data_IF_503147933463
#
_entry.id   IF_503147933463
#
_cell.length_a   1.000
_cell.length_b   1.000
_cell.length_c   1.000
_cell.angle_alpha   90.00
_cell.angle_beta   90.00
_cell.angle_gamma   90.00
#
_symmetry.space_group_name_H-M   'P 1'
#
loop_
_entity.id
_entity.type
_entity.pdbx_description
1 polymer ?
#
# COMPACT_ATOMS: atom_id res chain seq x y z
N UNK A 1 -7.37 14.54 -18.98
CA UNK A 1 -6.78 14.62 -19.86
C UNK A 1 -6.50 13.35 -20.67
N UNK A 2 -6.82 13.65 -22.08
CA UNK A 2 -7.28 12.47 -23.11
C UNK A 2 -6.39 12.39 -24.46
N UNK A 3 -6.41 11.27 -24.67
CA UNK A 3 -5.71 10.89 -26.34
C UNK A 3 -4.34 11.58 -26.00
N UNK A 4 -3.88 11.52 -25.56
CA UNK A 4 -2.34 11.51 -25.32
C UNK A 4 -1.31 10.67 -25.40
N UNK A 5 -0.23 10.76 -26.39
CA UNK A 5 0.84 10.08 -26.24
C UNK A 5 2.11 10.86 -25.54
N UNK A 6 2.89 9.50 -24.27
CA UNK A 6 4.09 10.34 -23.73
C UNK A 6 5.01 9.11 -23.80
N UNK A 7 6.36 9.73 -24.68
CA UNK A 7 7.54 8.91 -24.67
C UNK A 7 8.22 9.28 -24.43
N UNK A 8 9.54 8.81 -23.86
CA UNK A 8 11.24 9.49 -23.46
C UNK A 8 11.08 10.48 -21.91
N UNK A 9 9.65 10.64 -21.49
CA UNK A 9 9.85 11.42 -20.33
C UNK A 9 10.13 10.70 -18.53
N UNK A 10 10.36 11.31 -17.75
CA UNK A 10 11.36 10.60 -16.69
C UNK A 10 12.08 11.52 -15.66
N UNK A 11 12.64 12.52 -16.25
CA UNK A 11 13.61 13.37 -15.89
C UNK A 11 13.05 14.61 -15.45
N UNK A 12 13.59 15.30 -14.90
CA UNK A 12 13.55 16.72 -14.54
C UNK A 12 14.39 17.70 -13.57
N UNK A 13 14.59 18.55 -14.35
CA UNK A 13 15.83 19.10 -13.39
C UNK A 13 16.87 18.16 -13.27
N UNK A 14 17.32 17.65 -13.59
CA UNK A 14 18.28 16.41 -13.47
C UNK A 14 17.90 15.36 -12.16
N UNK A 15 16.40 15.38 -12.17
CA UNK A 15 15.67 14.29 -10.83
C UNK A 15 15.11 13.42 -11.64
N UNK A 16 14.45 12.42 -11.26
CA UNK A 16 13.67 11.05 -11.48
C UNK A 16 11.68 11.72 -11.09
N UNK A 17 11.71 12.16 -12.31
CA UNK A 17 9.92 12.88 -12.31
C UNK A 17 8.97 11.83 -12.80
N UNK A 18 7.67 11.88 -12.57
CA UNK A 18 6.84 10.59 -13.11
C UNK A 18 6.18 11.72 -14.71
N UNK A 19 6.24 10.54 -15.70
CA UNK A 19 5.49 11.33 -17.10
C UNK A 19 3.99 11.68 -16.56
N UNK A 20 3.49 11.67 -15.97
CA UNK A 20 2.19 12.43 -15.45
C UNK A 20 2.51 12.60 -14.06
N UNK A 21 1.51 13.67 -13.12
CA UNK A 21 1.62 13.78 -12.07
C UNK A 21 0.39 14.48 -11.18
N UNK A 22 -0.08 14.11 -10.56
CA UNK A 22 -1.83 14.56 -9.96
C UNK A 22 -1.07 14.80 -8.27
N UNK A 23 -1.08 16.03 -7.61
CA UNK A 23 -1.21 16.15 -6.34
C UNK A 23 -2.49 17.01 -5.73
N UNK A 24 -3.39 16.54 -4.72
CA UNK A 24 -4.23 17.26 -4.23
C UNK A 24 -5.74 16.99 -4.97
N UNK A 25 -5.50 16.61 -6.30
CA UNK A 25 -6.78 16.74 -7.46
C UNK A 25 -6.78 15.33 -7.76
N UNK A 26 -8.45 15.12 -8.15
CA UNK A 26 -8.51 13.44 -8.54
C UNK A 26 -8.28 13.55 -9.96
N UNK A 27 -7.48 13.17 -11.04
CA UNK A 27 -7.84 13.33 -12.45
C UNK A 27 -8.49 12.43 -13.26
N UNK A 28 -8.95 12.73 -14.32
CA UNK A 28 -9.79 11.79 -15.22
C UNK A 28 -8.64 12.21 -16.09
N UNK A 29 -8.72 10.25 -16.50
CA UNK A 29 -7.19 9.61 -17.20
C UNK A 29 -7.82 8.88 -18.28
N UNK A 30 -7.72 9.16 -19.52
CA UNK A 30 -8.75 8.68 -20.83
C UNK A 30 -7.62 8.44 -21.94
N UNK A 31 -7.61 7.13 -22.23
CA UNK A 31 -6.45 6.99 -24.01
C UNK A 31 -5.34 7.57 -23.71
N UNK A 32 -4.63 7.51 -22.69
CA UNK A 32 -3.37 7.95 -22.41
C UNK A 32 -2.22 6.76 -22.82
N UNK A 33 -1.32 6.96 -23.58
CA UNK A 33 -0.39 5.74 -23.97
C UNK A 33 1.31 6.61 -23.20
N UNK A 34 1.99 5.95 -22.39
CA UNK A 34 3.05 6.53 -21.44
C UNK A 34 4.05 5.27 -22.13
N UNK A 35 5.06 5.59 -22.91
CA UNK A 35 6.08 4.46 -23.23
C UNK A 35 7.99 4.80 -23.05
N UNK A 36 8.59 4.13 -22.68
CA UNK A 36 10.24 4.57 -22.75
C UNK A 36 10.63 5.40 -21.91
N UNK A 37 9.94 5.66 -20.46
CA UNK A 37 10.04 6.26 -19.55
C UNK A 37 11.08 6.16 -17.69
N UNK A 38 11.83 7.05 -17.76
CA UNK A 38 13.21 7.12 -16.98
C UNK A 38 12.51 7.25 -15.23
N UNK A 39 11.48 7.11 -14.91
CA UNK A 39 10.91 7.26 -13.96
C UNK A 39 9.64 6.89 -13.40
N UNK A 40 8.73 7.06 -12.94
CA UNK A 40 6.67 6.55 -12.70
C UNK A 40 6.44 6.59 -14.07
N UNK A 41 5.48 6.15 -14.61
CA UNK A 41 3.97 6.19 -15.35
C UNK A 41 3.30 7.38 -14.92
N UNK A 42 2.28 7.16 -14.33
CA UNK A 42 1.41 7.76 -13.63
C UNK A 42 1.80 7.75 -12.02
N UNK A 43 1.72 9.18 -10.94
CA UNK A 43 2.01 9.70 -10.02
C UNK A 43 0.62 10.37 -9.65
N UNK A 44 -0.14 9.59 -8.27
CA UNK A 44 -1.42 10.37 -8.18
C UNK A 44 -0.99 10.51 -6.60
N UNK A 45 -1.58 11.62 -5.52
CA UNK A 45 -1.17 12.02 -4.34
C UNK A 45 -2.38 12.82 -3.80
N UNK A 46 -2.57 12.09 -2.49
CA UNK A 46 -3.68 12.77 -2.02
C UNK A 46 -5.08 13.48 -2.85
N UNK A 47 -5.49 12.27 -3.98
CA UNK A 47 -6.74 12.47 -4.72
C UNK A 47 -7.98 12.69 -3.78
N UNK A 48 -8.84 13.82 -3.80
CA UNK A 48 -10.05 14.26 -2.57
C UNK A 48 -10.65 13.91 -3.12
N UNK A 49 -11.59 13.38 -4.25
CA UNK A 49 -12.87 12.98 -5.11
C UNK A 49 -12.64 11.61 -6.09
N UNK A 50 -13.26 11.33 -6.79
CA UNK A 50 -12.93 9.98 -7.66
C UNK A 50 -12.84 10.25 -8.68
N UNK A 51 -11.39 9.31 -8.74
CA UNK A 51 -10.29 8.86 -10.01
C UNK A 51 -11.09 7.95 -11.10
N UNK A 52 -10.67 8.10 -12.21
CA UNK A 52 -10.95 7.81 -13.18
C UNK A 52 -9.88 7.41 -14.30
N UNK A 53 -9.13 6.63 -14.36
CA UNK A 53 -7.94 6.07 -15.16
C UNK A 53 -8.94 4.85 -16.51
N UNK A 54 -9.10 5.28 -17.56
CA UNK A 54 -10.06 4.41 -18.22
C UNK A 54 -8.92 4.38 -19.68
N UNK A 55 -8.80 3.18 -20.41
CA UNK A 55 -7.83 2.55 -21.65
C UNK A 55 -7.06 3.31 -21.40
N UNK A 56 -6.04 3.44 -20.94
CA UNK A 56 -4.54 3.90 -20.47
C UNK A 56 -3.54 2.76 -21.24
N UNK A 57 -2.34 3.36 -21.25
CA UNK A 57 -1.52 2.05 -22.01
C UNK A 57 0.09 2.57 -21.15
N UNK A 58 0.61 1.92 -20.27
CA UNK A 58 1.84 2.00 -19.77
C UNK A 58 3.54 0.94 -19.69
N UNK A 59 3.82 1.49 -20.88
CA UNK A 59 4.92 0.03 -20.81
C UNK A 59 6.10 0.90 -21.41
N UNK A 60 7.62 -0.17 -20.90
CA UNK A 60 8.94 -0.01 -20.73
C UNK A 60 9.50 0.77 -19.95
N UNK A 61 8.57 1.05 -18.41
CA UNK A 61 8.86 2.27 -17.75
C UNK A 61 9.62 1.99 -17.14
N UNK A 62 11.14 2.68 -16.42
CA UNK A 62 12.01 2.24 -15.48
C UNK A 62 11.40 2.03 -13.72
N UNK A 63 10.66 3.22 -13.29
CA UNK A 63 9.82 3.22 -12.59
C UNK A 63 8.48 1.80 -12.63
N UNK A 64 7.71 2.28 -11.81
CA UNK A 64 6.02 2.02 -11.55
C UNK A 64 4.84 2.40 -12.49
N UNK A 65 4.30 1.72 -13.02
CA UNK A 65 3.24 1.95 -14.52
C UNK A 65 2.34 2.89 -13.86
N UNK A 66 1.90 2.90 -12.47
CA UNK A 66 1.09 3.89 -11.68
C UNK A 66 1.60 3.81 -10.12
N UNK A 67 2.36 4.37 -9.54
CA UNK A 67 2.15 5.15 -8.46
C UNK A 67 0.81 5.68 -7.79
N UNK A 68 0.13 5.36 -7.02
CA UNK A 68 -1.04 6.29 -6.48
C UNK A 68 -1.19 6.23 -4.36
N UNK A 69 -1.04 7.44 -3.92
CA UNK A 69 -0.87 7.46 -2.51
C UNK A 69 -2.58 8.46 -2.24
N UNK A 70 -3.41 8.00 -1.78
CA UNK A 70 -4.29 8.27 -0.87
C UNK A 70 -4.35 8.71 0.41
N UNK A 71 -4.48 9.80 0.21
CA UNK A 71 -4.48 10.89 1.64
C UNK A 71 -5.62 11.46 1.95
N UNK A 72 -6.05 10.72 3.31
CA UNK A 72 -7.66 11.67 3.28
C UNK A 72 -7.55 11.87 4.92
N UNK A 73 -6.52 11.78 5.81
CA UNK A 73 -6.51 12.01 7.06
C UNK A 73 -7.51 12.10 7.91
N UNK A 74 -6.96 12.61 8.64
CA UNK A 74 -8.31 12.05 9.92
C UNK A 74 -9.29 13.46 10.74
N UNK A 75 -10.27 12.89 10.43
CA UNK A 75 -11.65 13.95 10.83
C UNK A 75 -12.19 13.74 12.25
N UNK A 76 -11.48 13.05 12.83
CA UNK A 76 -11.33 13.27 14.56
C UNK A 76 -10.53 13.55 15.17
N UNK A 77 -11.02 14.77 16.35
CA UNK A 77 -10.53 15.00 17.19
C UNK A 77 -9.62 14.05 18.57
N UNK A 78 -9.70 12.71 18.22
CA UNK A 78 -9.40 11.40 18.79
C UNK A 78 -7.73 11.73 19.47
N UNK A 79 -6.98 11.53 20.53
CA UNK A 79 -5.86 11.32 20.97
C UNK A 79 -5.29 10.43 20.13
N UNK A 80 -5.74 9.30 20.02
CA UNK A 80 -4.82 8.37 18.82
C UNK A 80 -5.86 8.70 17.45
N UNK A 81 -4.82 8.54 16.32
CA UNK A 81 -5.71 8.54 14.90
C UNK A 81 -5.83 6.83 14.77
N UNK A 82 -7.43 6.83 13.57
CA UNK A 82 -7.62 6.08 13.37
C UNK A 82 -6.52 4.80 12.54
N UNK A 83 -5.79 5.21 11.64
CA UNK A 83 -4.49 4.43 11.06
C UNK A 83 -3.13 4.47 11.71
N UNK A 84 -2.19 3.70 11.17
CA UNK A 84 -0.75 4.01 11.13
C UNK A 84 -0.06 4.95 10.12
N UNK A 85 0.84 5.13 10.11
CA UNK A 85 2.03 5.47 9.29
C UNK A 85 2.44 4.93 8.21
N UNK A 86 2.31 5.36 7.15
CA UNK A 86 2.31 4.07 6.02
C UNK A 86 4.26 4.13 6.45
N UNK A 87 4.61 2.87 5.73
CA UNK A 87 6.33 2.33 5.75
C UNK A 87 6.60 2.41 4.41
N UNK A 88 6.49 2.53 3.45
CA UNK A 88 6.82 2.19 1.88
C UNK A 88 5.97 2.79 1.02
N UNK A 89 6.71 4.49 0.69
CA UNK A 89 5.97 4.97 -0.48
C UNK A 89 6.53 5.39 -1.19
N UNK A 90 6.30 5.60 -2.02
CA UNK A 90 6.88 5.90 -4.07
C UNK A 90 6.26 7.21 -4.13
N UNK A 91 6.84 8.44 -3.99
CA UNK A 91 6.82 9.70 -4.88
C UNK A 91 8.51 10.37 -5.38
N UNK A 92 8.57 11.41 -6.04
CA UNK A 92 9.59 11.71 -6.68
C UNK A 92 10.19 12.45 -5.81
N UNK A 93 11.42 13.11 -5.80
CA UNK A 93 11.81 13.97 -5.13
C UNK A 93 11.26 15.40 -4.80
N UNK A 94 10.98 16.32 -5.64
CA UNK A 94 10.30 17.74 -5.79
C UNK A 94 8.87 17.24 -6.19
N UNK A 95 7.94 17.89 -5.10
CA UNK A 95 6.38 17.90 -4.83
C UNK A 95 5.78 19.09 -5.24
N UNK A 96 5.18 20.05 -5.91
CA UNK A 96 5.42 21.40 -6.35
C UNK A 96 3.84 21.61 -5.86
N UNK A 97 2.79 20.91 -4.91
CA UNK A 97 1.82 21.14 -4.81
C UNK A 97 1.56 20.66 -3.16
N UNK A 98 3.30 20.45 -2.44
CA UNK A 98 3.27 20.33 -1.09
C UNK A 98 4.29 20.51 -0.30
N UNK A 99 3.94 21.14 0.95
CA UNK A 99 5.03 21.81 1.69
C UNK A 99 6.44 20.94 1.79
N UNK A 100 7.34 21.27 1.45
CA UNK A 100 8.99 20.57 1.72
C UNK A 100 8.75 20.98 3.10
N UNK A 101 9.48 20.41 4.18
CA UNK A 101 9.87 20.52 5.36
C UNK A 101 11.02 21.85 5.81
N UNK A 102 12.21 21.61 4.79
CA UNK A 102 13.54 22.11 4.11
C UNK A 102 13.41 23.39 3.16
N UNK A 103 12.29 23.95 2.50
CA UNK A 103 12.49 25.08 1.57
C UNK A 103 12.10 26.23 2.59
N UNK A 104 12.91 27.31 2.03
CA UNK A 104 13.38 28.70 2.93
C UNK A 104 11.68 29.47 3.30
N UNK A 105 10.66 28.82 2.96
CA UNK A 105 9.41 29.71 3.00
C UNK A 105 8.97 29.27 4.67
N UNK A 106 9.80 29.70 5.66
CA UNK A 106 9.65 29.10 7.19
C UNK A 106 8.01 29.66 7.59
N UNK A 107 7.51 30.71 7.73
CA UNK A 107 5.96 30.98 7.71
C UNK A 107 5.39 30.37 7.10
N UNK A 108 4.02 29.77 7.32
CA UNK A 108 2.72 29.37 6.61
C UNK A 108 1.54 29.17 7.47
N UNK A 109 0.55 30.25 7.00
CA UNK A 109 -1.07 30.32 7.22
C UNK A 109 -1.68 28.92 6.12
N UNK A 110 -1.88 28.64 7.43
CA UNK A 110 -3.36 26.77 7.17
C UNK A 110 -4.83 28.01 7.22
N UNK A 111 -5.64 27.81 6.08
CA UNK A 111 -6.85 28.09 6.76
C UNK A 111 -7.56 26.47 7.22
N UNK A 112 -7.29 25.45 6.31
CA UNK A 112 -8.03 24.37 6.83
C UNK A 112 -7.19 23.03 6.85
N UNK A 113 -6.50 22.46 5.74
CA UNK A 113 -5.39 22.07 5.96
C UNK A 113 -4.34 21.73 5.12
N UNK A 114 -2.64 21.82 5.67
CA UNK A 114 -1.85 20.94 4.14
C UNK A 114 -1.22 19.85 4.51
N UNK A 115 -0.81 19.08 3.54
CA UNK A 115 0.27 17.88 3.28
C UNK A 115 2.20 18.62 3.48
N UNK A 116 2.63 18.09 4.36
CA UNK A 116 3.56 18.74 5.20
C UNK A 116 4.72 17.12 4.87
N UNK A 117 6.06 17.28 3.93
CA UNK A 117 6.93 16.52 3.21
C UNK A 117 8.44 17.03 3.80
N UNK A 118 8.97 15.91 4.13
CA UNK A 118 10.41 15.73 3.91
C UNK A 118 11.14 14.48 3.00
N UNK A 119 12.19 14.47 2.61
CA UNK A 119 13.07 13.47 1.82
C UNK A 119 14.08 13.22 2.03
N UNK A 120 15.05 12.29 2.43
CA UNK A 120 16.66 12.22 3.18
C UNK A 120 17.53 12.35 2.01
N UNK A 121 18.25 13.04 1.99
CA UNK A 121 19.36 12.94 1.31
C UNK A 121 20.96 12.98 2.09
N UNK A 122 21.91 12.81 1.42
CA UNK A 122 23.17 12.37 1.82
C UNK A 122 23.66 13.56 2.66
N UNK A 123 22.88 14.48 2.99
CA UNK A 123 23.69 16.17 3.68
C UNK A 123 22.73 16.00 4.97
N UNK A 124 23.09 15.88 5.94
CA UNK A 124 22.63 16.43 7.29
C UNK A 124 21.53 17.93 7.00
N UNK A 125 20.56 18.06 7.48
CA UNK A 125 19.63 19.01 7.35
C UNK A 125 19.39 19.59 8.88
N UNK A 126 18.72 20.52 9.09
CA UNK A 126 18.04 21.22 10.43
C UNK A 126 17.26 22.18 9.59
N UNK A 127 15.51 21.63 9.85
CA UNK A 127 14.52 22.46 8.68
C UNK A 127 13.61 23.06 9.80
N UNK A 128 12.90 24.16 9.57
CA UNK A 128 11.71 24.96 10.22
C UNK A 128 11.16 25.43 9.76
N UNK A 129 9.44 24.85 9.88
CA UNK A 129 8.31 25.42 9.53
C UNK A 129 7.45 25.75 10.67
N UNK A 130 6.47 26.80 10.40
CA UNK A 130 5.76 27.38 11.07
C UNK A 130 4.73 27.99 11.01
N UNK A 131 3.07 27.11 11.60
CA UNK A 131 1.71 27.13 10.94
C UNK A 131 1.02 27.59 11.99
N UNK A 132 0.31 28.92 11.49
CA UNK A 132 -0.20 29.88 12.71
C UNK A 132 -1.98 29.93 13.19
N UNK A 133 -2.58 29.64 14.42
CA UNK A 133 -2.89 30.87 15.50
C UNK A 133 -3.65 29.52 16.89
N UNK A 134 -3.52 29.94 18.19
CA UNK A 134 -3.05 30.81 18.96
C UNK A 134 -2.60 30.43 20.62
N UNK A 135 -2.02 30.29 21.25
CA UNK A 135 -1.25 30.00 22.36
C UNK A 135 0.12 28.60 22.47
N UNK A 136 0.52 27.89 23.17
CA UNK A 136 1.67 27.55 24.59
C UNK A 136 2.00 25.91 24.95
N UNK A 137 2.59 25.00 23.81
CA UNK A 137 4.08 23.83 24.33
C UNK A 137 4.57 22.89 26.13
N UNK A 138 5.25 21.68 25.96
CA UNK A 138 6.16 21.34 27.11
C UNK A 138 6.52 20.02 26.75
N UNK A 139 7.61 19.59 27.23
CA UNK A 139 9.03 19.26 27.71
C UNK A 139 10.25 18.73 27.07
N UNK A 140 11.56 18.12 27.85
CA UNK A 140 12.49 17.69 27.07
C UNK A 140 14.17 17.68 27.80
N UNK A 141 15.12 16.78 27.20
CA UNK A 141 16.10 15.90 27.92
C UNK A 141 17.37 14.95 26.86
N UNK A 142 18.55 14.92 26.68
CA UNK A 142 20.08 14.49 26.25
C UNK A 142 19.93 13.36 25.38
N UNK A 143 21.52 12.46 25.38
CA UNK A 143 22.30 13.34 24.36
C UNK A 143 22.39 12.68 23.33
N UNK A 144 23.22 13.74 22.25
CA UNK A 144 23.24 13.00 20.79
C UNK A 144 22.35 13.12 20.15
N UNK A 145 22.47 13.62 18.84
CA UNK A 145 20.99 14.47 18.33
C UNK A 145 21.08 13.10 16.54
N UNK A 146 19.78 12.45 17.38
CA UNK A 146 19.29 12.01 16.74
C UNK A 146 18.07 12.09 15.65
N UNK A 147 18.11 11.38 14.39
CA UNK A 147 16.80 11.97 13.77
C UNK A 147 15.72 12.35 14.57
N UNK A 148 15.30 13.41 14.22
CA UNK A 148 14.29 14.03 15.28
C UNK A 148 13.56 14.92 14.93
N UNK A 149 11.86 14.69 14.80
CA UNK A 149 11.11 15.62 14.48
C UNK A 149 10.22 16.01 16.03
N UNK A 150 10.93 17.54 16.18
CA UNK A 150 10.49 18.30 17.08
C UNK A 150 9.37 19.00 17.37
N UNK A 151 8.19 18.82 17.95
CA UNK A 151 6.82 19.51 17.82
C UNK A 151 6.73 20.42 18.34
N UNK A 152 6.39 21.53 18.30
CA UNK A 152 6.60 22.64 19.21
C UNK A 152 5.39 23.97 18.73
N UNK A 153 4.19 23.79 20.01
CA UNK A 153 3.14 24.66 20.13
C UNK A 153 3.32 26.37 20.77
N UNK A 154 3.89 27.00 19.67
CA UNK A 154 4.36 27.82 19.62
C UNK A 154 5.61 28.92 18.07
N UNK A 155 5.78 29.21 18.31
CA UNK A 155 7.18 30.05 17.30
C UNK A 155 8.48 29.46 18.27
N UNK A 156 9.12 28.66 17.61
CA UNK A 156 10.54 28.01 17.56
C UNK A 156 11.58 29.59 18.27
N UNK A 157 11.27 30.42 17.65
CA UNK A 157 12.02 31.64 17.90
C UNK A 157 11.89 32.37 19.29
N UNK A 158 11.05 32.55 19.85
CA UNK A 158 10.26 32.97 20.89
C UNK A 158 11.06 32.23 22.47
N UNK A 159 10.84 32.70 23.36
CA UNK A 159 11.56 32.51 24.60
C UNK A 159 10.81 31.93 25.67
N UNK A 160 9.60 32.48 25.48
CA UNK A 160 8.60 31.62 26.65
C UNK A 160 8.53 29.71 25.68
N UNK A 161 9.01 29.71 24.69
CA UNK A 161 9.60 28.67 24.09
C UNK A 161 9.78 27.17 24.58
N UNK A 162 9.19 25.82 23.74
CA UNK A 162 8.82 25.11 25.27
C UNK A 162 8.76 23.40 24.51
N UNK A 163 9.50 22.74 23.76
CA UNK A 163 9.04 21.53 23.48
C UNK A 163 7.92 20.81 23.68
N UNK A 164 6.71 20.53 22.86
CA UNK A 164 5.60 19.90 23.22
C UNK A 164 5.68 18.13 23.07
N UNK A 165 6.52 17.91 21.72
CA UNK A 165 6.81 16.29 21.77
C UNK A 165 8.17 16.37 21.04
N UNK A 166 8.80 15.26 20.85
CA UNK A 166 10.01 14.82 20.02
C UNK A 166 9.50 13.24 19.57
N UNK A 167 9.52 13.14 18.35
CA UNK A 167 9.13 12.08 17.03
C UNK A 167 10.39 11.42 16.99
N UNK A 168 10.71 10.09 17.55
CA UNK A 168 12.34 10.00 17.02
C UNK A 168 11.89 7.95 16.72
N UNK A 169 13.17 7.55 15.72
CA UNK A 169 12.95 6.10 15.54
C UNK A 169 12.42 5.48 17.08
N UNK A 170 11.73 4.44 17.27
CA UNK A 170 11.43 3.99 18.30
C UNK A 170 10.83 4.19 19.70
N UNK A 171 9.81 5.47 18.98
CA UNK A 171 8.68 6.52 19.76
C UNK A 171 7.99 5.57 19.32
N UNK A 172 6.86 5.30 20.93
CA UNK A 172 5.83 4.87 20.64
C UNK A 172 4.34 6.22 20.52
N UNK A 173 4.52 6.80 19.78
CA UNK A 173 3.63 8.00 19.33
C UNK A 173 3.65 7.89 17.91
N UNK A 174 3.73 6.68 17.22
CA UNK A 174 3.39 6.93 15.69
C UNK A 174 1.66 7.05 15.06
N UNK A 175 0.79 7.17 16.05
CA UNK A 175 -0.53 7.26 15.77
C UNK A 175 -0.72 8.68 16.89
N UNK A 176 -0.25 9.13 17.59
CA UNK A 176 -0.78 10.09 18.63
C UNK A 176 -0.76 11.41 17.96
N UNK A 177 -1.94 11.75 18.45
CA UNK A 177 -2.95 13.45 17.56
C UNK A 177 -2.24 14.48 18.01
N UNK A 178 -1.20 15.05 17.53
CA UNK A 178 -0.28 16.18 18.57
C UNK A 178 -1.37 17.49 18.16
N UNK A 179 -2.34 17.81 19.40
CA UNK A 179 -2.83 18.83 19.28
C UNK A 179 -1.58 20.42 20.18
N UNK A 180 -2.02 21.64 19.18
CA UNK A 180 -1.49 22.67 19.76
C UNK A 180 -2.23 23.13 20.62
N UNK A 181 -2.18 23.84 21.44
CA UNK A 181 -3.13 24.65 22.59
C UNK A 181 -3.20 26.10 21.83
N UNK A 182 -2.24 25.92 20.32
CA UNK A 182 -2.33 27.37 19.90
C UNK A 182 -1.37 27.31 18.60
N UNK A 183 -0.68 28.40 18.31
CA UNK A 183 -0.66 28.93 16.73
C UNK A 183 -0.26 28.16 15.95
N UNK A 184 0.91 29.16 15.83
CA UNK A 184 2.46 28.03 15.49
C UNK A 184 2.09 27.10 15.93
N UNK A 185 2.21 25.57 15.35
CA UNK A 185 2.71 24.50 15.01
C UNK A 185 4.11 24.96 14.99
N UNK A 186 5.10 25.25 15.16
CA UNK A 186 6.16 25.16 14.76
C UNK A 186 6.76 23.29 14.28
N UNK A 187 7.14 23.42 13.91
CA UNK A 187 8.11 21.73 13.09
C UNK A 187 9.42 22.03 12.64
N UNK A 188 10.06 21.16 13.87
CA UNK A 188 11.71 21.47 13.78
C UNK A 188 12.06 20.02 13.16
N UNK A 189 12.09 19.79 12.03
CA UNK A 189 13.39 18.77 11.99
C UNK A 189 15.05 19.13 11.85
N UNK A 190 15.65 17.86 12.75
CA UNK A 190 16.67 17.36 12.48
C UNK A 190 17.12 15.96 11.58
N UNK A 191 17.76 16.04 10.30
CA UNK A 191 17.67 14.45 9.60
C UNK A 191 19.18 14.79 9.65
N UNK A 192 20.39 13.19 9.69
CA UNK A 192 21.39 13.19 9.57
C UNK A 192 21.27 12.83 7.99
N UNK A 193 22.33 12.46 6.96
CA UNK A 193 21.96 11.86 5.37
C UNK A 193 21.91 10.72 5.32
N UNK A 194 20.89 10.13 4.61
CA UNK A 194 20.62 9.02 4.52
C UNK A 194 19.70 8.61 2.76
N UNK A 195 19.82 7.76 2.78
CA UNK A 195 19.00 7.39 1.71
C UNK A 195 17.31 7.94 1.06
N UNK A 196 17.16 8.42 -0.27
CA UNK A 196 16.01 9.27 -0.16
C UNK A 196 14.83 8.19 -0.78
N UNK A 197 15.00 6.82 -0.31
CA UNK A 197 14.21 6.24 0.14
C UNK A 197 13.12 6.34 1.04
N UNK A 198 13.85 7.06 2.61
CA UNK A 198 13.51 7.33 3.22
C UNK A 198 12.77 8.70 3.44
N UNK A 199 11.81 9.53 4.56
CA UNK A 199 11.32 10.75 4.48
C UNK A 199 10.10 10.48 6.05
N UNK A 200 9.05 11.43 5.55
CA UNK A 200 7.85 11.51 6.24
C UNK A 200 6.99 12.56 5.38
N UNK A 201 5.65 12.20 5.28
CA UNK A 201 4.31 12.96 5.27
C UNK A 201 3.75 12.89 6.28
N UNK A 202 3.75 14.58 6.53
CA UNK A 202 2.77 14.36 7.51
C UNK A 202 1.03 15.47 7.71
N UNK A 203 0.33 15.29 8.24
CA UNK A 203 -0.84 15.96 7.51
C UNK A 203 -0.85 17.30 8.72
N UNK A 204 -1.09 18.42 8.61
CA UNK A 204 -1.24 19.51 9.60
C UNK A 204 -2.78 20.35 9.39
N UNK A 205 -3.44 20.40 10.09
CA UNK A 205 -4.83 20.97 10.10
C UNK A 205 -4.95 21.61 10.85
N UNK A 206 -6.43 22.71 10.68
CA UNK A 206 -6.76 23.48 12.02
C UNK A 206 -7.77 22.65 12.57
N UNK A 207 -8.14 23.28 13.81
CA UNK A 207 -9.31 22.97 15.02
C UNK A 207 -10.36 24.07 14.95
N UNK A 208 -11.87 23.22 14.98
CA UNK A 208 -11.82 21.82 14.53
C UNK A 208 -11.58 21.66 13.32
N UNK A 209 -11.72 20.07 12.97
CA UNK A 209 -11.10 19.86 12.14
C UNK A 209 -12.37 19.94 11.06
N UNK A 210 -11.80 20.36 9.51
CA UNK A 210 -12.74 20.88 8.30
C UNK A 210 -13.02 18.91 7.82
N UNK A 211 -14.12 18.83 7.33
CA UNK A 211 -14.85 17.36 6.94
C UNK A 211 -15.03 17.82 5.21
N UNK A 212 -13.87 18.79 5.11
CA UNK A 212 -13.62 18.82 3.39
C UNK A 212 -12.76 17.81 2.89
N UNK A 213 -12.63 17.13 1.72
CA UNK A 213 -12.17 15.98 1.34
C UNK A 213 -12.84 14.49 2.48
N UNK A 214 -13.53 14.66 3.10
CA UNK A 214 -13.72 13.40 3.63
C UNK A 214 -15.32 12.68 3.37
N UNK A 215 -15.45 12.60 1.69
CA UNK A 215 -16.65 11.74 1.38
C UNK A 215 -16.54 10.40 1.47
N UNK A 216 -17.26 9.50 1.40
CA UNK A 216 -17.24 8.13 1.73
C UNK A 216 -17.65 6.94 0.76
N UNK A 217 -18.45 8.27 -0.42
CA UNK A 217 -18.50 7.20 -1.97
C UNK A 217 -17.92 7.27 -2.62
N UNK A 218 -16.45 7.84 -2.99
CA UNK A 218 -15.08 8.17 -3.49
C UNK A 218 -14.90 6.63 -3.93
N UNK A 219 -14.74 6.73 -4.98
CA UNK A 219 -14.08 5.55 -6.30
C UNK A 219 -12.57 5.89 -6.88
N UNK A 220 -12.05 5.24 -6.73
CA UNK A 220 -10.75 5.43 -7.82
C UNK A 220 -10.65 4.21 -8.68
N UNK A 221 -11.09 4.32 -9.88
CA UNK A 221 -11.33 3.64 -10.64
C UNK A 221 -10.34 3.45 -11.76
N UNK A 222 -9.79 2.07 -12.11
CA UNK A 222 -8.78 1.60 -13.08
C UNK A 222 -8.55 0.74 -13.30
N UNK A 223 -9.37 1.11 -15.24
CA UNK A 223 -10.24 -0.07 -15.87
C UNK A 223 -9.92 0.16 -17.34
N UNK A 224 -9.51 -1.09 -17.70
CA UNK A 224 -9.40 -1.60 -19.54
C UNK A 224 -8.17 -1.11 -19.91
N UNK A 225 -7.41 -0.89 -18.70
CA UNK A 225 -5.70 -0.26 -18.74
C UNK A 225 -4.31 -1.29 -19.14
N UNK A 226 -3.71 -1.13 -19.90
CA UNK A 226 -2.63 -1.99 -20.04
C UNK A 226 -1.32 -1.31 -19.29
N UNK A 227 -0.61 -2.30 -18.24
CA UNK A 227 0.83 -2.02 -17.48
C UNK A 227 1.55 -3.12 -18.14
N UNK A 228 2.71 -2.63 -18.55
CA UNK A 228 3.63 -3.95 -18.90
C UNK A 228 5.09 -3.40 -19.23
N UNK A 229 6.04 -4.79 -18.69
CA UNK A 229 7.49 -4.21 -18.56
C UNK A 229 7.92 -3.12 -17.56
N UNK A 230 7.01 -2.52 -17.01
CA UNK A 230 7.24 -1.76 -15.82
C UNK A 230 8.05 -2.33 -14.66
N UNK A 231 9.29 -1.77 -14.41
CA UNK A 231 10.66 -1.82 -13.92
C UNK A 231 10.06 -2.12 -12.33
N UNK A 232 9.40 -1.51 -12.25
CA UNK A 232 9.11 -1.42 -9.72
C UNK A 232 8.02 -2.20 -9.88
N UNK A 233 6.77 -2.60 -10.76
CA UNK A 233 5.62 -3.02 -10.81
C UNK A 233 4.86 -2.31 -11.76
N UNK A 234 3.47 -3.05 -12.21
CA UNK A 234 2.30 -2.21 -12.73
C UNK A 234 1.63 -1.13 -11.74
N UNK A 235 1.40 -1.53 -10.70
CA UNK A 235 0.66 -0.47 -9.82
C UNK A 235 1.02 -0.59 -8.52
N UNK A 236 1.32 0.53 -7.44
CA UNK A 236 1.71 0.42 -6.10
C UNK A 236 0.54 1.46 -5.84
N UNK A 237 -0.07 0.83 -4.89
CA UNK A 237 -1.77 1.93 -4.13
C UNK A 237 -1.56 1.65 -2.86
N UNK A 238 -1.02 2.73 -2.13
CA UNK A 238 -0.81 2.89 -0.55
C UNK A 238 -2.44 3.72 -0.37
N UNK A 239 -2.73 3.63 1.15
CA UNK A 239 -3.64 4.40 1.57
C UNK A 239 -3.64 4.76 3.14
N UNK A 240 -3.65 5.60 3.54
CA UNK A 240 -4.07 6.11 5.16
C UNK A 240 -4.94 7.64 4.88
N UNK A 241 -6.05 7.26 6.30
CA UNK A 241 -6.97 8.06 6.50
C UNK A 241 -8.07 7.20 7.40
N UNK A 242 -8.48 7.87 7.84
CA UNK A 242 -9.99 7.99 8.57
C UNK A 242 -11.57 6.94 7.81
N UNK A 243 -11.24 7.18 6.17
CA UNK A 243 -12.29 6.55 5.63
C UNK A 243 -11.32 6.86 4.20
N UNK A 244 -11.12 5.79 3.83
CA UNK A 244 -10.13 5.34 2.37
C UNK A 244 -11.29 5.13 0.89
N UNK A 245 -10.49 5.66 0.16
CA UNK A 245 -12.06 5.44 -1.47
C UNK A 245 -11.82 4.01 -1.51
N UNK A 246 -12.82 3.54 -2.25
CA UNK A 246 -13.30 2.19 -2.60
C UNK A 246 -12.39 2.38 -4.13
N UNK A 247 -11.41 0.83 -3.99
CA UNK A 247 -10.62 0.90 -4.88
C UNK A 247 -11.59 -0.24 -5.89
N UNK A 248 -11.11 0.09 -7.61
CA UNK A 248 -11.65 -0.89 -8.68
C UNK A 248 -10.69 -0.83 -9.71
N UNK A 249 -10.45 -2.01 -9.68
CA UNK A 249 -9.55 -2.46 -11.03
C UNK A 249 -9.78 -3.33 -11.64
N UNK A 250 -10.84 -3.16 -13.00
CA UNK A 250 -11.30 -4.34 -13.95
C UNK A 250 -10.78 -4.21 -15.37
N UNK A 251 -11.17 -5.58 -15.98
CA UNK A 251 -10.84 -5.68 -17.21
C UNK A 251 -9.30 -5.29 -17.91
N UNK A 252 -8.35 -4.98 -16.87
CA UNK A 252 -6.93 -4.84 -17.02
C UNK A 252 -5.69 -5.70 -17.38
N UNK A 253 -4.59 -5.33 -18.23
CA UNK A 253 -3.82 -6.35 -18.55
C UNK A 253 -2.26 -6.39 -17.90
N UNK A 254 -1.91 -6.87 -16.38
CA UNK A 254 -1.07 -6.40 -16.63
C UNK A 254 0.68 -7.84 -16.16
N UNK A 255 0.80 -7.41 -17.68
CA UNK A 255 1.72 -8.34 -18.11
C UNK A 255 3.72 -7.95 -18.02
N UNK A 256 4.24 -9.27 -17.78
CA UNK A 256 5.70 -9.22 -18.02
C UNK A 256 6.27 -7.71 -16.55
N UNK A 257 5.58 -7.61 -15.74
CA UNK A 257 5.88 -6.46 -15.23
C UNK A 257 7.06 -7.24 -13.83
N UNK A 258 7.59 -6.17 -13.14
CA UNK A 258 9.27 -6.46 -12.53
C UNK A 258 10.25 -7.26 -13.40
N UNK A 259 11.31 -7.12 -12.78
CA UNK A 259 12.18 -7.53 -13.24
C UNK A 259 12.64 -8.86 -12.28
N UNK A 260 13.00 -9.94 -12.46
CA UNK A 260 14.17 -11.03 -11.76
C UNK A 260 15.51 -10.88 -11.96
N UNK A 261 16.20 -10.37 -10.74
CA UNK A 261 17.27 -9.73 -11.06
C UNK A 261 18.88 -11.05 -10.90
N UNK A 262 18.42 -11.81 -9.87
CA UNK A 262 19.47 -13.13 -9.17
C UNK A 262 18.44 -14.18 -8.34
N UNK A 263 18.50 -15.48 -8.83
CA UNK A 263 17.56 -16.30 -8.11
C UNK A 263 16.30 -16.14 -7.50
N UNK A 264 16.16 -15.45 -6.18
CA UNK A 264 14.80 -15.38 -5.86
C UNK A 264 14.54 -13.39 -5.86
N UNK A 265 15.79 -13.22 -5.93
CA UNK A 265 16.08 -11.71 -5.69
C UNK A 265 14.76 -10.53 -6.96
N UNK A 266 13.97 -9.94 -6.95
CA UNK A 266 13.04 -9.53 -7.56
C UNK A 266 12.90 -7.70 -7.69
N UNK A 267 12.48 -6.87 -8.09
CA UNK A 267 12.79 -5.34 -8.21
C UNK A 267 11.14 -4.83 -7.64
N UNK A 268 10.19 -5.76 -7.51
CA UNK A 268 8.90 -5.54 -6.31
C UNK A 268 8.48 -6.69 -6.30
N UNK A 269 7.87 -7.00 -4.83
CA UNK A 269 7.18 -7.45 -4.18
C UNK A 269 6.22 -8.10 -4.82
N UNK A 270 5.24 -7.48 -5.66
CA UNK A 270 3.97 -8.09 -6.86
C UNK A 270 3.92 -6.98 -7.94
N UNK A 271 3.69 -7.80 -8.88
CA UNK A 271 3.40 -6.81 -9.95
C UNK A 271 2.19 -5.58 -10.09
N UNK A 272 1.02 -5.70 -8.94
CA UNK A 272 0.18 -5.16 -8.75
C UNK A 272 0.18 -5.11 -7.11
N UNK A 273 0.59 -4.07 -6.42
CA UNK A 273 0.51 -3.87 -4.71
C UNK A 273 -0.01 -3.04 -4.58
N UNK A 274 -0.82 -3.08 -2.81
CA UNK A 274 -1.58 -2.64 -2.45
C UNK A 274 -1.70 -2.67 -0.68
N UNK A 275 -0.92 -1.55 -0.01
CA UNK A 275 -1.43 -1.37 1.22
C UNK A 275 -1.83 -0.09 1.58
N UNK A 276 -3.20 -1.06 2.21
CA UNK A 276 -4.63 0.23 2.28
C UNK A 276 -4.69 -0.11 4.07
N UNK A 277 -5.43 0.99 4.28
CA UNK A 277 -6.23 1.03 5.60
C UNK A 277 -7.65 1.74 5.64
N UNK A 278 -8.15 1.64 6.72
CA UNK A 278 -9.77 2.02 6.18
C UNK A 278 -10.42 2.26 4.88
N UNK A 279 -9.92 0.77 4.57
CA UNK A 279 -10.18 0.96 2.92
C UNK A 279 -11.61 -0.16 2.79
N UNK A 280 -12.65 0.06 2.50
CA UNK A 280 -14.15 -0.96 3.02
C UNK A 280 -14.10 -1.64 1.49
N UNK A 281 -13.81 -1.79 0.48
CA UNK A 281 -13.81 -2.41 -0.54
C UNK A 281 -12.92 -2.44 -1.47
N UNK A 282 -12.42 -3.42 -2.03
CA UNK A 282 -11.52 -3.67 -3.20
C UNK A 282 -12.33 -4.58 -4.12
N UNK A 283 -12.38 -3.84 -5.63
CA UNK A 283 -13.39 -4.93 -6.57
C UNK A 283 -12.09 -5.26 -8.10
N UNK A 284 -11.03 -6.34 -7.58
CA UNK A 284 -10.23 -6.82 -8.55
C UNK A 284 -10.70 -7.46 -9.19
N UNK A 285 -11.68 -7.32 -10.84
CA UNK A 285 -12.22 -8.00 -11.53
C UNK A 285 -12.21 -8.59 -13.23
N UNK A 286 -12.05 -9.43 -13.27
CA UNK A 286 -11.50 -10.24 -14.92
C UNK A 286 -10.24 -9.34 -15.46
N UNK A 287 -9.34 -9.44 -14.96
CA UNK A 287 -8.10 -9.15 -15.34
C UNK A 287 -6.98 -10.21 -15.35
N UNK A 288 -6.01 -9.55 -16.25
CA UNK A 288 -4.84 -10.87 -16.34
C UNK A 288 -4.08 -10.32 -16.32
N UNK A 289 -3.57 -10.80 -14.95
CA UNK A 289 -1.67 -11.26 -14.49
C UNK A 289 -1.05 -11.93 -15.02
N UNK A 290 -0.36 -11.75 -15.74
CA UNK A 290 0.78 -12.86 -16.86
C UNK A 290 2.18 -12.25 -16.79
N UNK A 291 3.30 -13.38 -16.36
CA UNK A 291 4.39 -13.30 -16.52
C UNK A 291 5.12 -12.23 -15.85
N UNK A 292 4.52 -11.89 -14.52
CA UNK A 292 5.20 -11.14 -13.82
C UNK A 292 6.01 -11.47 -12.66
N UNK A 293 6.78 -10.71 -11.95
CA UNK A 293 7.38 -11.10 -10.31
C UNK A 293 6.56 -10.99 -9.36
N UNK A 294 5.68 -12.05 -8.98
CA UNK A 294 4.65 -11.65 -7.95
C UNK A 294 3.34 -11.50 -9.00
N UNK A 295 2.31 -11.59 -8.15
CA UNK A 295 0.85 -11.10 -9.33
C UNK A 295 0.20 -9.74 -8.32
N UNK A 296 -0.62 -10.36 -7.36
CA UNK A 296 -1.02 -9.33 -6.52
C UNK A 296 -1.07 -9.75 -5.04
N UNK A 297 -0.71 -8.52 -4.15
CA UNK A 297 -0.26 -8.22 -3.17
C UNK A 297 -1.25 -7.16 -2.50
N UNK A 298 -2.07 -7.71 -1.64
CA UNK A 298 -3.12 -6.63 -0.72
C UNK A 298 -2.79 -6.81 1.03
N UNK A 299 -2.12 -5.78 1.23
CA UNK A 299 -1.64 -5.39 2.64
C UNK A 299 -3.06 -4.74 3.30
N UNK A 300 -4.02 -5.05 4.26
CA UNK A 300 -5.08 -4.12 4.75
C UNK A 300 -4.82 -4.19 6.41
N UNK A 301 -5.18 -3.09 6.74
CA UNK A 301 -5.61 -2.61 8.05
C UNK A 301 -6.79 -1.96 8.57
N UNK A 302 -7.53 -2.28 9.80
CA UNK A 302 -8.58 -1.09 10.26
C UNK A 302 -8.92 -1.35 11.49
N UNK A 303 -9.28 -0.26 12.04
CA UNK A 303 -9.55 0.07 14.00
C UNK A 303 -10.82 -0.95 14.06
N UNK A 304 -11.33 -1.21 13.71
CA UNK A 304 -12.92 -1.59 13.11
C UNK A 304 -13.99 -2.13 11.99
N UNK A 305 -14.81 -2.80 12.32
CA UNK A 305 -15.73 -3.31 11.31
C UNK A 305 -16.23 -2.55 10.87
N UNK A 306 -16.28 -1.21 10.90
CA UNK A 306 -16.90 -0.37 10.18
C UNK A 306 -15.87 0.46 8.80
N UNK A 307 -14.93 0.09 9.21
CA UNK A 307 -14.04 0.84 7.94
C UNK A 307 -12.72 -0.37 7.24
N UNK A 308 -13.82 -2.05 7.81
CA UNK A 308 -12.79 -3.00 7.34
C UNK A 308 -12.74 -3.34 5.93
N UNK A 309 -11.88 -3.65 5.03
CA UNK A 309 -12.44 -4.26 3.84
C UNK A 309 -13.38 -5.48 3.79
N UNK A 310 -13.78 -5.16 2.73
CA UNK A 310 -14.80 -6.40 1.84
C UNK A 310 -13.92 -6.38 0.42
N UNK A 311 -12.52 -7.35 0.45
CA UNK A 311 -12.12 -7.51 -0.79
C UNK A 311 -12.78 -8.41 -2.02
N UNK A 312 -12.94 -8.23 -2.86
CA UNK A 312 -13.68 -9.39 -4.22
C UNK A 312 -12.79 -9.56 -5.36
N UNK A 313 -11.83 -10.87 -5.17
CA UNK A 313 -11.01 -10.81 -6.52
C UNK A 313 -11.75 -12.01 -7.18
N UNK A 314 -12.21 -11.46 -8.25
CA UNK A 314 -13.01 -12.14 -9.22
C UNK A 314 -12.66 -12.71 -10.57
N UNK A 315 -13.01 -13.64 -11.18
CA UNK A 315 -12.64 -14.30 -13.00
C UNK A 315 -11.34 -13.49 -13.16
N UNK A 316 -10.18 -13.45 -12.40
CA UNK A 316 -9.22 -12.76 -13.20
C UNK A 316 -8.40 -14.31 -13.34
N UNK A 317 -7.30 -14.08 -14.43
CA UNK A 317 -6.43 -15.06 -15.00
C UNK A 317 -5.22 -14.47 -14.62
N UNK A 318 -4.60 -15.24 -13.59
CA UNK A 318 -3.06 -15.54 -12.86
C UNK A 318 -2.48 -16.46 -13.45
N UNK A 319 -1.37 -16.02 -14.74
CA UNK A 319 -0.94 -17.18 -15.24
C UNK A 319 0.90 -16.86 -15.59
N UNK A 320 1.39 -18.21 -15.66
CA UNK A 320 2.81 -17.70 -15.82
C UNK A 320 4.14 -16.82 -14.98
N UNK A 321 3.69 -16.29 -13.51
CA UNK A 321 3.92 -15.45 -12.92
C UNK A 321 4.76 -15.81 -11.99
N UNK A 322 5.99 -15.70 -11.68
CA UNK A 322 7.37 -16.02 -11.10
C UNK A 322 7.89 -15.51 -9.71
N UNK A 323 8.61 -15.89 -8.81
CA UNK A 323 9.25 -16.12 -7.66
C UNK A 323 8.41 -15.80 -6.71
N UNK A 324 7.93 -14.76 -6.90
CA UNK A 324 6.94 -14.01 -5.25
C UNK A 324 5.37 -14.27 -5.58
N UNK A 325 4.77 -14.85 -4.72
CA UNK A 325 3.19 -15.18 -4.32
C UNK A 325 2.84 -14.33 -5.54
N UNK A 326 1.32 -15.16 -6.28
CA UNK A 326 0.81 -15.27 -7.38
C UNK A 326 -0.56 -14.20 -6.74
N UNK A 327 -0.59 -15.07 -5.62
CA UNK A 327 -1.33 -13.84 -4.50
C UNK A 327 -1.07 -13.81 -3.24
N UNK A 328 -1.08 -12.44 -2.83
CA UNK A 328 -0.92 -12.91 -1.39
C UNK A 328 -1.96 -11.65 -0.52
N UNK A 329 -2.76 -11.70 0.40
CA UNK A 329 -3.49 -10.96 1.03
C UNK A 329 -3.80 -11.12 2.42
N UNK A 330 -3.03 -10.02 3.19
CA UNK A 330 -2.31 -9.88 4.26
C UNK A 330 -3.58 -9.04 5.91
N UNK A 331 -3.89 -9.42 6.32
CA UNK A 331 -4.13 -8.55 7.36
C UNK A 331 -3.20 -7.74 8.43
N UNK A 332 -2.61 -6.46 8.38
CA UNK A 332 -1.61 -6.16 9.54
C UNK A 332 -2.06 -6.49 11.44
N UNK A 333 -2.94 -7.22 11.43
CA UNK A 333 -3.72 -7.30 12.34
C UNK A 333 -4.61 -8.74 13.00
N UNK A 334 -4.21 -9.82 13.47
CA UNK A 334 -4.70 -10.97 14.27
C UNK A 334 -6.60 -10.74 14.49
N UNK A 335 -6.89 -9.28 13.54
CA UNK A 335 -8.43 -9.29 14.16
C UNK A 335 -9.45 -9.23 12.96
N UNK A 336 -10.57 -10.18 13.35
CA UNK A 336 -11.38 -11.11 12.16
C UNK A 336 -12.20 -10.00 11.11
N UNK A 337 -11.69 -8.74 10.98
CA UNK A 337 -12.62 -7.65 10.31
C UNK A 337 -12.54 -7.88 8.86
N UNK A 338 -11.38 -8.02 8.42
CA UNK A 338 -11.11 -8.06 6.88
C UNK A 338 -11.12 -9.35 6.77
N UNK A 339 -12.73 -8.97 5.41
CA UNK A 339 -12.73 -10.01 4.54
C UNK A 339 -12.96 -10.03 3.63
N UNK A 340 -12.20 -11.34 2.65
CA UNK A 340 -11.69 -11.50 1.24
C UNK A 340 -12.24 -12.68 0.51
N UNK A 341 -13.15 -12.43 -0.47
CA UNK A 341 -13.68 -13.73 -1.06
C UNK A 341 -12.89 -13.57 -2.55
N UNK A 342 -12.57 -14.45 -2.73
CA UNK A 342 -11.56 -15.21 -4.54
C UNK A 342 -13.17 -16.00 -4.69
N UNK A 343 -13.12 -15.34 -5.68
CA UNK A 343 -14.28 -16.56 -6.65
C UNK A 343 -13.72 -16.57 -8.10
N UNK A 344 -13.94 -17.88 -8.86
CA UNK A 344 -13.19 -17.88 -10.22
C UNK A 344 -12.22 -17.51 -10.81
N UNK A 345 -11.48 -17.33 -10.08
CA UNK A 345 -10.36 -17.31 -10.58
C UNK A 345 -9.12 -18.20 -11.20
N UNK A 346 -8.77 -18.21 -12.22
CA UNK A 346 -7.90 -19.10 -12.80
C UNK A 346 -6.62 -19.11 -12.07
N UNK A 347 -5.64 -20.26 -12.01
CA UNK A 347 -4.17 -20.33 -11.45
C UNK A 347 -3.91 -21.36 -12.33
N UNK A 348 -2.52 -20.74 -13.11
CA UNK A 348 -1.81 -21.74 -13.66
C UNK A 348 -0.60 -21.58 -14.70
N UNK A 349 0.28 -22.10 -14.19
CA UNK A 349 1.45 -22.01 -15.08
C UNK A 349 2.72 -21.15 -13.74
N UNK A 350 2.14 -20.68 -12.97
CA UNK A 350 2.93 -19.96 -11.84
C UNK A 350 4.04 -20.52 -11.22
N UNK A 351 5.14 -20.24 -10.87
CA UNK A 351 6.56 -20.87 -10.65
C UNK A 351 7.03 -20.21 -9.39
N UNK A 352 6.36 -20.36 -8.26
CA UNK A 352 6.85 -19.93 -7.00
C UNK A 352 8.07 -20.81 -5.87
N UNK A 353 9.14 -21.24 -6.58
CA UNK A 353 9.51 -22.30 -5.50
C UNK A 353 10.36 -22.02 -4.42
N UNK A 354 9.80 -20.50 -3.83
CA UNK A 354 10.31 -20.32 -2.51
C UNK A 354 9.13 -19.39 -1.91
N UNK A 355 8.08 -19.52 -2.26
CA UNK A 355 7.08 -18.76 -1.28
C UNK A 355 5.55 -19.96 -1.69
N UNK A 356 4.47 -19.70 -0.79
CA UNK A 356 3.55 -20.13 -0.95
C UNK A 356 2.52 -19.60 -2.39
N UNK A 357 2.03 -20.45 -2.97
CA UNK A 357 1.99 -19.67 -4.30
C UNK A 357 0.69 -18.40 -4.64
N UNK A 358 -0.41 -18.72 -3.38
CA UNK A 358 -1.58 -18.27 -2.68
C UNK A 358 -1.63 -18.55 -1.45
N UNK A 359 -1.69 -16.71 -0.63
CA UNK A 359 -1.11 -16.68 0.79
C UNK A 359 -2.46 -16.18 1.48
N UNK A 360 -3.42 -16.39 1.90
CA UNK A 360 -4.64 -15.79 2.83
C UNK A 360 -4.41 -15.99 4.08
N UNK A 361 -3.59 -15.42 4.55
CA UNK A 361 -3.27 -14.59 6.26
C UNK A 361 -4.05 -13.60 6.89
N UNK A 362 -4.59 -13.69 8.19
CA UNK A 362 -4.72 -12.78 8.84
C UNK A 362 -6.56 -12.23 8.13
N UNK A 363 -6.92 -12.37 7.40
CA UNK A 363 -8.15 -12.49 6.31
C UNK A 363 -9.30 -13.58 6.12
N UNK A 364 -10.73 -12.78 6.96
CA UNK A 364 -11.35 -13.76 6.79
C UNK A 364 -11.69 -14.51 5.26
N UNK A 365 -11.43 -15.26 4.80
CA UNK A 365 -11.24 -15.47 3.15
C UNK A 365 -12.49 -16.85 2.61
N UNK A 366 -13.05 -16.73 1.61
CA UNK A 366 -14.35 -17.18 0.99
C UNK A 366 -13.36 -17.81 -0.54
N UNK A 367 -12.95 -18.52 -0.19
CA UNK A 367 -12.38 -18.67 -1.35
C UNK A 367 -12.88 -20.19 -2.16
N UNK A 368 -13.71 -19.56 -3.31
CA UNK A 368 -14.62 -20.67 -3.81
C UNK A 368 -15.02 -20.63 -5.37
N UNK A 369 -14.89 -21.96 -5.96
CA UNK A 369 -15.03 -22.28 -7.27
C UNK A 369 -13.60 -21.80 -8.10
N UNK A 370 -12.72 -21.48 -7.68
CA UNK A 370 -11.19 -21.63 -8.03
C UNK A 370 -10.76 -22.64 -9.34
N UNK A 371 -10.00 -22.32 -10.11
CA UNK A 371 -9.16 -23.44 -10.66
C UNK A 371 -8.01 -23.08 -10.75
N UNK A 372 -7.74 -24.34 -9.75
CA UNK A 372 -5.48 -24.12 -9.51
C UNK A 372 -4.99 -25.25 -10.38
N UNK A 373 -4.24 -25.16 -11.14
CA UNK A 373 -4.40 -26.24 -12.31
C UNK A 373 -2.13 -25.81 -13.05
N UNK A 374 -1.88 -26.66 -12.83
CA UNK A 374 -0.45 -26.48 -13.05
C UNK A 374 0.57 -25.84 -12.46
N UNK A 375 0.72 -25.07 -11.15
CA UNK A 375 1.42 -24.44 -10.12
C UNK A 375 2.45 -24.87 -9.45
N UNK A 376 3.84 -24.24 -9.56
CA UNK A 376 4.71 -24.95 -8.10
C UNK A 376 4.74 -23.75 -7.37
N UNK A 377 4.65 -24.62 -5.94
CA UNK A 377 4.87 -23.40 -5.34
C UNK A 377 6.01 -23.95 -3.99
N UNK A 378 6.01 -23.29 -2.77
CA UNK A 378 6.55 -24.06 -1.64
C UNK A 378 5.55 -24.95 -1.24
N UNK A 379 4.07 -24.77 -1.05
CA UNK A 379 2.72 -25.11 -1.42
C UNK A 379 2.05 -24.62 -1.81
N UNK A 380 1.00 -24.76 -2.57
CA UNK A 380 -0.42 -24.08 -3.58
C UNK A 380 -0.95 -22.95 -2.73
N UNK A 381 -1.70 -23.06 -1.74
CA UNK A 381 -2.85 -22.59 -0.87
C UNK A 381 -2.65 -22.55 0.49
N UNK A 382 -1.84 -21.29 0.91
CA UNK A 382 -1.68 -21.29 2.70
C UNK A 382 -3.30 -20.47 3.23
N UNK A 383 -3.81 -20.74 3.72
CA UNK A 383 -4.51 -19.98 5.11
C UNK A 383 -4.53 -20.16 6.35
N UNK A 384 -4.04 -19.06 6.82
CA UNK A 384 -3.27 -18.61 8.46
C UNK A 384 -3.33 -17.13 9.11
N UNK A 385 -2.82 -17.40 10.15
CA UNK A 385 -3.03 -16.18 10.94
C UNK A 385 -3.89 -16.11 12.16
N UNK A 386 -4.93 -16.78 12.28
CA UNK A 386 -5.24 -16.47 13.61
C UNK A 386 -5.40 -17.30 14.75
N UNK A 387 -3.90 -17.36 14.78
CA UNK A 387 -3.77 -17.70 15.86
C UNK A 387 -4.94 -17.09 17.53
N UNK A 388 -4.82 -18.78 18.17
CA UNK A 388 -5.85 -18.28 19.56
C UNK A 388 -6.80 -17.37 18.97
N UNK A 389 -7.27 -16.93 18.39
CA UNK A 389 -8.56 -15.71 18.33
C UNK A 389 -10.01 -16.81 17.68
N UNK A 390 -11.03 -17.02 18.20
CA UNK A 390 -11.96 -17.22 18.58
C UNK A 390 -12.65 -16.46 16.90
N UNK A 391 -12.95 -16.86 15.62
CA UNK A 391 -13.45 -16.63 14.40
C UNK A 391 -15.09 -16.32 14.91
N UNK A 392 -15.69 -15.22 14.47
CA UNK A 392 -17.00 -15.80 14.32
C UNK A 392 -17.82 -16.25 13.15
N UNK A 393 -17.06 -16.18 12.33
CA UNK A 393 -16.72 -16.49 10.50
C UNK A 393 -15.57 -17.64 10.30
N UNK A 394 -16.22 -18.77 9.64
CA UNK A 394 -15.43 -19.40 9.26
C UNK A 394 -14.95 -19.00 8.25
N UNK A 395 -12.98 -19.43 8.13
CA UNK A 395 -12.63 -19.35 6.80
C UNK A 395 -13.10 -20.74 5.79
N UNK A 396 -13.71 -20.19 4.75
CA UNK A 396 -13.84 -21.37 3.28
C UNK A 396 -13.31 -21.48 2.27
N UNK A 397 -12.82 -22.70 2.13
CA UNK A 397 -12.35 -23.21 0.93
C UNK A 397 -13.19 -23.82 0.43
N UNK A 398 -14.52 -24.51 -0.75
CA UNK A 398 -15.24 -24.84 -1.17
C UNK A 398 -15.73 -24.84 -2.75
N UNK A 399 -15.69 -26.16 -3.74
CA UNK A 399 -15.78 -25.87 -4.88
C UNK A 399 -14.82 -25.88 -5.27
N UNK A 400 -13.59 -25.99 -5.68
CA UNK A 400 -12.56 -25.22 -5.96
C UNK A 400 -11.51 -26.54 -6.46
N UNK A 401 -11.18 -26.52 -7.86
CA UNK A 401 -10.15 -27.56 -8.70
C UNK A 401 -9.04 -27.62 -8.30
N UNK A 402 -7.97 -28.40 -7.49
CA UNK A 402 -6.80 -28.31 -7.54
C UNK A 402 -6.19 -29.08 -8.87
N UNK A 403 -5.32 -29.33 -9.90
CA UNK A 403 -5.21 -30.27 -10.79
C UNK A 403 -3.88 -30.37 -11.21
N UNK A 404 -2.65 -31.28 -10.49
CA UNK A 404 -1.47 -31.38 -11.17
C UNK A 404 -0.77 -30.05 -10.44
N UNK A 405 -0.68 -29.89 -9.34
CA UNK A 405 0.24 -28.21 -8.79
C UNK A 405 1.23 -29.52 -7.98
N UNK A 406 2.42 -28.71 -8.24
CA UNK A 406 3.52 -29.26 -7.51
C UNK A 406 4.18 -28.36 -6.51
N UNK A 407 4.35 -29.07 -5.17
CA UNK A 407 4.76 -28.52 -3.59
C UNK A 407 6.20 -28.69 -3.33
N UNK A 408 7.20 -27.74 -3.59
CA UNK A 408 8.16 -27.66 -3.19
C UNK A 408 9.43 -28.06 -1.87
N UNK A 409 8.24 -27.79 -1.11
CA UNK A 409 8.59 -27.81 0.73
C UNK A 409 9.48 -29.35 0.98
N UNK A 410 10.04 -29.25 1.92
CA UNK A 410 11.21 -30.05 2.07
C UNK A 410 10.43 -31.14 3.22
N UNK A 411 9.84 -30.45 4.01
CA UNK A 411 9.51 -31.49 5.20
C UNK A 411 7.92 -32.01 4.87
N UNK A 412 7.28 -30.95 4.20
CA UNK A 412 5.96 -31.35 3.74
C UNK A 412 5.21 -30.75 2.46
N UNK A 413 5.35 -31.47 1.66
CA UNK A 413 5.14 -31.65 0.61
C UNK A 413 3.44 -31.18 -0.04
N UNK A 414 2.92 -30.49 0.51
CA UNK A 414 1.62 -30.29 0.19
C UNK A 414 0.41 -29.09 -0.42
N UNK A 415 -0.22 -29.58 -1.45
CA UNK A 415 -0.99 -29.00 -1.57
C UNK A 415 -1.55 -27.67 -1.07
N UNK A 416 -2.39 -28.04 0.51
CA UNK A 416 -2.83 -26.96 0.88
C UNK A 416 -2.18 -26.86 2.17
N UNK A 417 -2.22 -25.28 2.59
CA UNK A 417 -1.43 -25.35 4.19
C UNK A 417 -2.75 -24.91 5.00
N UNK A 418 -3.31 -25.56 6.10
CA UNK A 418 -4.32 -25.31 6.94
C UNK A 418 -3.46 -24.88 8.31
N UNK A 419 -3.11 -23.16 8.53
CA UNK A 419 -2.21 -23.07 9.32
C UNK A 419 -2.76 -23.00 10.50
N UNK A 420 -3.93 -22.71 10.65
CA UNK A 420 -4.91 -22.39 11.58
C UNK A 420 -6.52 -22.75 12.04
N UNK A 421 -6.93 -22.99 13.01
CA UNK A 421 -8.16 -23.28 13.34
C UNK A 421 -9.14 -22.57 12.34
N UNK A 422 -10.71 -22.44 12.94
CA UNK A 422 -11.77 -22.24 11.93
C UNK A 422 -12.13 -22.22 10.60
N UNK A 423 -11.36 -23.47 10.06
CA UNK A 423 -10.98 -23.24 8.47
C UNK A 423 -11.96 -24.72 8.01
N UNK A 424 -12.84 -24.66 6.79
CA UNK A 424 -13.82 -25.37 6.40
C UNK A 424 -12.87 -25.64 4.81
N UNK A 425 -12.52 -26.92 4.36
CA UNK A 425 -12.16 -27.65 3.25
C UNK A 425 -13.53 -28.23 2.55
N UNK A 426 -14.72 -28.07 1.78
CA UNK A 426 -15.84 -28.35 1.13
C UNK A 426 -16.22 -28.99 -0.29
N UNK A 427 -15.96 -30.34 -0.51
CA UNK A 427 -16.35 -30.27 -2.31
C UNK A 427 -15.35 -29.74 -2.96
N UNK A 428 -14.25 -29.64 -2.46
CA UNK A 428 -12.82 -29.78 -3.04
C UNK A 428 -12.11 -30.57 -4.13
N UNK A 429 -12.03 -30.32 -5.43
CA UNK A 429 -11.52 -31.70 -6.21
C UNK A 429 -9.92 -31.66 -6.25
N UNK A 430 -9.34 -32.49 -5.94
CA UNK A 430 -7.70 -32.38 -5.32
C UNK A 430 -6.79 -33.53 -6.34
N UNK A 431 -6.10 -33.34 -7.56
CA UNK A 431 -5.53 -34.25 -7.96
C UNK A 431 -4.29 -34.04 -8.28
N UNK A 432 -3.16 -33.84 -7.31
CA UNK A 432 -1.40 -33.06 -7.31
C UNK A 432 -1.24 -34.83 -7.23
N UNK A 433 -0.64 -35.06 -8.16
CA UNK A 433 0.04 -37.05 -8.17
C UNK A 433 1.73 -36.24 -7.96
N UNK A 434 1.97 -35.50 -7.67
CA UNK A 434 3.53 -34.69 -7.31
C UNK A 434 3.80 -34.54 -6.16
N UNK A 435 2.90 -34.42 -5.65
CA UNK A 435 2.53 -34.10 -3.96
C UNK A 435 2.30 -35.23 -2.75
N UNK A 436 3.13 -35.35 -2.03
CA UNK A 436 2.89 -36.14 -0.81
C UNK A 436 1.48 -36.37 0.00
N UNK A 437 0.74 -34.93 0.26
CA UNK A 437 0.26 -34.75 0.93
C UNK A 437 -0.84 -33.43 -0.04
N UNK A 438 -2.19 -34.08 0.36
CA UNK A 438 -3.24 -32.75 -0.47
C UNK A 438 -4.08 -31.83 1.09
N UNK A 439 -3.39 -32.00 2.21
CA UNK A 439 -3.74 -30.80 3.02
C UNK A 439 -3.07 -31.48 4.13
N UNK A 440 -2.19 -30.23 4.74
CA UNK A 440 -1.23 -30.33 6.06
C UNK A 440 -1.35 -29.35 6.95
N UNK A 441 -1.59 -29.73 7.89
CA UNK A 441 -2.26 -28.82 9.46
C UNK A 441 -0.69 -28.48 9.73
N UNK A 442 -0.79 -27.41 9.95
CA UNK A 442 0.70 -26.34 10.55
C UNK A 442 0.35 -26.12 12.71
N UNK A 443 0.23 -27.18 13.33
CA UNK A 443 0.31 -27.42 14.88
C UNK A 443 2.19 -26.69 15.49
N UNK A 444 2.24 -25.98 14.62
CA UNK A 444 3.78 -25.60 15.33
C UNK A 444 4.04 -24.77 16.62
N UNK A 445 3.51 -25.76 17.72
CA UNK A 445 3.48 -24.80 19.00
C UNK A 445 5.25 -24.97 19.25
N UNK A 446 5.45 -23.66 18.92
CA UNK A 446 6.68 -23.14 19.51
C UNK A 446 6.98 -22.56 20.89
#
# INVERSE_FOLDING_TARGET
>A
MEFVRIIGAGVLHNEKAPAVQSIGKSPVLSNINISNCASHGFNVISPTDAMKMLFNRVEDVLGIGLSAISLTGEGRESEESSFTPMQEVHYPYNLFSMIDMCDPTKEVIIEERVLVYYKYDNSPVNCVKIFNSFNLFNSTEKPGKEDTISLYDGDVYNVTTKLLSKINIGSNNERKFFKTSGPSLSVKLFANGASSHYGFIAEVVTLPISAIGFNRDVQHNISYSVFTKNQLGAINYASAGEINPMITMEWNQFTNNCLNLYGNFTTCSAAVSMDIQNTQSIFFKNNLVRGNQGGLLVKADSRGSATALKGYISNNLFKNNANNPTVHIEGRRSSPYQEVTLFRNYFTRNFVPYHNAIILKQVVSNFTYNYVHYNLGMHILEVSGFERVRLPIYQTASHNGFYRNMAVDREERGTIVAGTAGQHYVDNVLVNPDNDYEIVTVNRSL
#
